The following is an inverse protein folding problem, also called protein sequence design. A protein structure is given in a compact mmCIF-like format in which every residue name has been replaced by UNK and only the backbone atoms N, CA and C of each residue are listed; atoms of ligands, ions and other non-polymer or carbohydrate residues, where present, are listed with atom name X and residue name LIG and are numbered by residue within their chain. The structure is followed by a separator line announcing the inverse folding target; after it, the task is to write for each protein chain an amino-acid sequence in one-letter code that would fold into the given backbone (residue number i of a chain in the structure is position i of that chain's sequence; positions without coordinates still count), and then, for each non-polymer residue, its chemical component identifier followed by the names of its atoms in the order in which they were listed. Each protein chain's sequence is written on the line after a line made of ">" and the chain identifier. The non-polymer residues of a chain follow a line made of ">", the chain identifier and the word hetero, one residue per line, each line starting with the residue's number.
data_IF_585227993879
#
_entry.id   IF_585227993879
#
_cell.length_a   1.000
_cell.length_b   1.000
_cell.length_c   1.000
_cell.angle_alpha   90.00
_cell.angle_beta   90.00
_cell.angle_gamma   90.00
#
_symmetry.space_group_name_H-M   'P 1'
#
loop_
_entity.id
_entity.type
_entity.pdbx_description
1 polymer ?
#
# COMPACT_ATOMS: atom_id res chain seq x y z
N UNK A 1 -8.36 6.10 -2.12
CA UNK A 1 -6.71 6.25 -1.68
C UNK A 1 -5.95 6.94 -2.81
N UNK A 2 -6.22 6.05 -3.72
CA UNK A 2 -5.47 6.57 -5.49
C UNK A 2 -5.14 8.16 -5.29
N UNK A 3 -5.82 8.77 -5.79
CA UNK A 3 -6.21 10.81 -5.89
C UNK A 3 -5.58 11.32 -4.71
N UNK A 4 -5.93 10.56 -3.74
CA UNK A 4 -4.90 11.25 -2.06
C UNK A 4 -3.23 10.81 -2.66
N UNK A 5 -2.88 9.96 -2.55
CA UNK A 5 -1.27 9.26 -2.82
C UNK A 5 -0.78 10.26 -4.74
N UNK A 6 -2.10 10.88 -5.54
CA UNK A 6 -1.78 11.29 -6.61
C UNK A 6 -1.23 12.81 -6.36
N UNK A 7 -2.35 13.34 -5.15
CA UNK A 7 -2.50 14.77 -4.83
C UNK A 7 -0.87 14.80 -3.79
N UNK A 8 -0.68 14.20 -3.40
CA UNK A 8 0.62 14.23 -2.29
C UNK A 8 1.80 13.90 -3.13
N UNK A 9 2.01 13.33 -3.97
CA UNK A 9 2.93 13.32 -5.07
C UNK A 9 3.25 14.40 -6.48
N UNK A 10 1.83 15.06 -6.84
CA UNK A 10 1.94 16.07 -7.22
C UNK A 10 1.97 17.68 -7.24
N UNK A 11 1.29 17.37 -6.20
CA UNK A 11 0.79 18.99 -5.25
C UNK A 11 1.77 19.54 -4.06
N UNK A 12 2.31 18.01 -3.68
CA UNK A 12 3.68 18.77 -2.51
C UNK A 12 4.87 17.78 -3.12
N UNK A 13 5.28 16.93 -4.15
CA UNK A 13 6.11 16.89 -4.89
C UNK A 13 6.95 15.70 -3.70
N UNK A 14 6.27 15.00 -2.66
CA UNK A 14 6.90 13.69 -2.13
C UNK A 14 7.47 12.46 -2.71
N UNK A 15 8.61 11.99 -2.41
CA UNK A 15 9.39 11.00 -3.45
C UNK A 15 8.34 9.43 -3.06
N UNK A 16 7.64 9.45 -2.15
CA UNK A 16 7.05 7.96 -1.66
C UNK A 16 6.46 8.14 -0.50
N UNK A 17 6.03 6.41 0.77
CA UNK A 17 5.15 6.71 1.02
C UNK A 17 5.89 5.03 2.03
N UNK A 18 5.27 5.28 3.18
CA UNK A 18 5.43 4.15 4.44
C UNK A 18 3.97 4.00 4.55
N UNK A 19 3.31 2.78 4.20
CA UNK A 19 2.61 2.48 4.76
C UNK A 19 2.57 1.65 6.11
N UNK A 20 1.81 2.15 7.13
CA UNK A 20 1.48 1.58 8.30
C UNK A 20 0.31 0.34 8.26
N UNK A 21 0.59 -0.74 8.96
CA UNK A 21 -0.64 -1.81 8.64
C UNK A 21 -0.54 -2.41 7.43
N UNK A 22 0.82 -2.51 6.81
CA UNK A 22 0.64 -2.65 5.13
C UNK A 22 0.14 -4.60 5.20
N UNK A 23 0.49 -5.07 5.85
CA UNK A 23 -0.79 -6.38 5.92
C UNK A 23 -2.30 -6.25 5.43
N UNK A 24 -2.99 -5.19 5.70
CA UNK A 24 -4.32 -4.74 4.84
C UNK A 24 -4.18 -4.38 3.99
N UNK A 25 -3.49 -3.47 3.28
CA UNK A 25 -3.10 -3.78 1.64
C UNK A 25 -3.33 -4.85 0.62
N UNK A 26 -3.63 -5.74 1.29
CA UNK A 26 -2.92 -7.17 0.51
C UNK A 26 -4.31 -8.45 1.09
N UNK A 27 -5.18 -8.05 2.43
CA UNK A 27 -6.30 -8.86 3.30
C UNK A 27 -7.26 -9.12 1.64
N UNK A 28 -8.00 -9.78 1.79
CA UNK A 28 -9.08 -10.68 0.51
C UNK A 28 -10.18 -10.40 0.96
N UNK A 29 -11.40 -10.22 0.35
CA UNK A 29 -12.58 -10.13 0.79
C UNK A 29 -12.78 -11.66 2.17
N UNK A 30 -12.18 -12.73 1.88
CA UNK A 30 -12.60 -13.81 2.21
C UNK A 30 -10.65 -14.20 2.83
N UNK A 31 -10.70 -15.36 4.27
CA UNK A 31 -9.63 -15.72 5.43
C UNK A 31 -8.43 -16.01 3.84
N UNK A 32 -7.69 -15.01 3.45
CA UNK A 32 -6.52 -15.43 3.14
C UNK A 32 -5.82 -14.17 2.48
N UNK A 33 -4.76 -14.09 1.91
CA UNK A 33 -3.75 -12.79 1.62
C UNK A 33 -3.75 -12.97 -0.02
N UNK A 34 -4.05 -11.89 -0.48
CA UNK A 34 -4.36 -11.62 -1.98
C UNK A 34 -3.01 -11.69 -2.26
N UNK A 35 -2.44 -12.70 -3.56
CA UNK A 35 -1.16 -12.94 -4.47
C UNK A 35 -0.96 -11.37 -5.21
N UNK A 36 -2.49 -10.43 -5.79
CA UNK A 36 -2.38 -9.53 -6.15
C UNK A 36 -3.66 -9.06 -5.40
N UNK A 37 -2.70 -8.17 -5.07
CA UNK A 37 -4.19 -6.94 -4.32
C UNK A 37 -4.32 -6.11 -5.82
N UNK A 38 -5.48 -5.63 -6.10
CA UNK A 38 -6.02 -4.41 -6.72
C UNK A 38 -6.02 -3.37 -6.42
N UNK A 39 -5.35 -3.19 -5.26
CA UNK A 39 -4.80 -1.64 -5.13
C UNK A 39 -3.46 -1.71 -5.35
N UNK A 40 -2.56 -2.65 -5.11
CA UNK A 40 -1.05 -3.26 -4.85
C UNK A 40 -1.16 -2.46 -6.63
N UNK A 41 -1.79 -3.49 -7.22
CA UNK A 41 -1.84 -3.44 -8.53
C UNK A 41 -2.01 -2.01 -9.33
N UNK A 42 -2.89 -1.17 -8.93
CA UNK A 42 -3.20 -0.32 -9.51
C UNK A 42 -2.41 0.82 -9.51
N UNK A 43 -1.76 1.01 -7.63
CA UNK A 43 0.07 1.69 -7.60
C UNK A 43 0.56 1.49 -8.83
N UNK A 44 1.02 -0.14 -8.94
CA UNK A 44 1.82 -0.71 -10.20
C UNK A 44 1.78 0.19 -11.36
N UNK A 45 0.85 0.33 -11.60
CA UNK A 45 -0.03 0.79 -13.25
C UNK A 45 -0.11 2.45 -13.13
N UNK A 46 -0.22 3.05 -12.40
CA UNK A 46 -0.54 4.34 -12.44
C UNK A 46 0.76 5.13 -12.88
N UNK A 47 0.77 5.82 -13.87
CA UNK A 47 1.86 6.40 -14.48
C UNK A 47 2.80 7.61 -13.76
N UNK A 48 1.77 8.32 -12.32
CA UNK A 48 2.45 8.89 -11.29
C UNK A 48 3.16 7.84 -10.54
N UNK A 49 2.38 7.28 -9.57
CA UNK A 49 2.66 6.70 -8.47
C UNK A 49 3.88 5.15 -8.77
N UNK A 50 3.54 4.86 -9.92
CA UNK A 50 4.63 3.44 -9.89
C UNK A 50 5.94 4.53 -10.02
N UNK A 51 6.47 5.58 -10.09
CA UNK A 51 7.81 6.02 -10.23
C UNK A 51 8.35 6.23 -8.32
N UNK A 52 6.79 6.42 -7.32
CA UNK A 52 7.51 6.19 -6.06
C UNK A 52 8.20 5.50 -5.39
N UNK A 53 8.67 5.34 -4.40
CA UNK A 53 9.25 4.77 -3.33
C UNK A 53 7.81 4.30 -2.08
N UNK A 54 7.29 3.31 -2.06
CA UNK A 54 6.72 2.58 -0.97
C UNK A 54 7.43 1.38 -0.48
N UNK A 55 7.13 1.56 0.63
CA UNK A 55 7.88 0.82 2.02
C UNK A 55 6.79 0.64 2.79
N UNK A 56 6.74 -0.80 3.23
CA UNK A 56 5.55 -1.62 3.92
C UNK A 56 6.64 -1.59 5.61
N UNK A 57 5.73 -1.07 6.40
CA UNK A 57 5.97 -1.01 8.01
C UNK A 57 6.41 -2.86 8.35
N UNK A 58 5.71 -3.68 7.69
CA UNK A 58 6.40 -5.27 7.81
C UNK A 58 5.10 -5.37 9.65
N UNK A 59 4.37 -5.20 10.06
CA UNK A 59 3.87 -5.21 11.26
C UNK A 59 2.40 -5.48 10.59
N UNK A 60 2.21 -6.61 11.01
CA UNK A 60 0.54 -7.21 11.63
C UNK A 60 0.12 -7.53 13.13
N UNK A 61 -1.28 -6.73 13.47
CA UNK A 61 -1.90 -6.44 14.54
C UNK A 61 -1.53 -8.33 14.61
N UNK A 62 -2.91 -8.57 13.60
CA UNK A 62 -3.14 -10.45 13.85
C UNK A 62 -1.45 -11.07 14.49
N UNK A 63 -0.51 -11.28 13.74
CA UNK A 63 0.82 -11.95 14.06
C UNK A 63 1.32 -11.43 15.85
N UNK A 64 1.13 -9.85 15.90
CA UNK A 64 1.48 -9.35 17.07
C UNK A 64 0.83 -10.50 18.30
N UNK A 65 -0.34 -10.39 18.42
CA UNK A 65 -1.44 -11.00 19.07
C UNK A 65 -1.30 -12.71 19.37
N UNK A 66 -0.57 -13.39 18.27
CA UNK A 66 -0.03 -14.76 18.28
C UNK A 66 1.14 -15.28 18.64
N UNK A 67 2.53 -13.88 19.52
CA UNK A 67 3.56 -14.16 19.75
C UNK A 67 3.69 -13.60 21.30
#
# INVERSE_FOLDING_TARGET
>A
IMDSLRHWVNDYHIDGFVFVDAASLIEGPSVGLLTRSPLIEAISFDPVLSKTKLIADGFSPVEALHK
#
